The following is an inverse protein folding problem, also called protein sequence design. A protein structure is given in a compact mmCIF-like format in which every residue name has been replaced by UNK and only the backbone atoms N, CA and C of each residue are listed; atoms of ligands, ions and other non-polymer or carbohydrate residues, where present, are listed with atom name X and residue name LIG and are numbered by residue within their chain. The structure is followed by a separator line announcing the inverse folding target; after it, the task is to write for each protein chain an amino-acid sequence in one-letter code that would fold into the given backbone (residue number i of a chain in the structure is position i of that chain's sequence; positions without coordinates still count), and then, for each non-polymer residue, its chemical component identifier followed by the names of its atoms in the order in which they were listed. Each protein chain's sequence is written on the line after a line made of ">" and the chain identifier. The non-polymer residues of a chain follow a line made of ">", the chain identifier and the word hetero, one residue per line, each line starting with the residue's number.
data_IF_987131409931
#
_entry.id   IF_987131409931
#
_cell.length_a   1.000
_cell.length_b   1.000
_cell.length_c   1.000
_cell.angle_alpha   90.00
_cell.angle_beta   90.00
_cell.angle_gamma   90.00
#
_symmetry.space_group_name_H-M   'P 1'
#
loop_
_entity.id
_entity.type
_entity.pdbx_description
1 polymer ?
#
# COMPACT_ATOMS: atom_id res chain seq x y z
N UNK A 1 -24.20 -10.86 -57.85
CA UNK A 1 -22.84 -11.01 -57.24
C UNK A 1 -22.97 -10.68 -55.94
N UNK A 2 -22.96 -11.06 -54.78
CA UNK A 2 -23.33 -10.76 -53.46
C UNK A 2 -22.15 -10.55 -52.01
N UNK A 3 -21.31 -9.79 -51.86
CA UNK A 3 -20.34 -9.78 -51.56
C UNK A 3 -20.68 -9.37 -49.78
N UNK A 4 -20.19 -10.62 -48.17
CA UNK A 4 -20.23 -9.90 -47.50
C UNK A 4 -18.91 -10.04 -47.30
N UNK A 5 -18.73 -8.36 -46.56
CA UNK A 5 -17.63 -8.08 -45.87
C UNK A 5 -17.75 -8.39 -44.48
N UNK A 6 -17.37 -9.68 -43.75
CA UNK A 6 -16.72 -10.28 -42.75
C UNK A 6 -15.30 -9.78 -42.62
N UNK A 7 -15.25 -8.56 -41.56
CA UNK A 7 -14.22 -8.38 -40.66
C UNK A 7 -14.34 -7.28 -40.04
N UNK A 8 -14.55 -7.65 -38.60
CA UNK A 8 -14.66 -6.60 -38.29
C UNK A 8 -13.62 -5.26 -37.64
N UNK A 9 -14.12 -3.90 -38.25
CA UNK A 9 -13.20 -3.03 -37.26
C UNK A 9 -14.24 -1.97 -36.37
N UNK A 10 -14.09 -2.99 -35.44
CA UNK A 10 -14.45 -2.11 -34.42
C UNK A 10 -13.67 -1.71 -33.15
N UNK A 11 -12.81 -1.25 -33.15
CA UNK A 11 -12.48 -1.00 -31.64
C UNK A 11 -11.27 0.85 -31.56
N UNK A 12 -12.40 1.41 -32.57
CA UNK A 12 -11.45 2.77 -32.02
C UNK A 12 -12.19 3.34 -30.67
N UNK A 13 -11.02 4.15 -30.12
CA UNK A 13 -11.21 5.30 -29.00
C UNK A 13 -12.32 4.38 -27.56
N UNK A 14 -11.73 3.88 -26.67
CA UNK A 14 -12.08 3.68 -25.15
C UNK A 14 -11.94 5.51 -25.33
N UNK A 15 -12.73 6.37 -25.06
CA UNK A 15 -13.14 7.55 -24.73
C UNK A 15 -12.76 7.41 -23.14
N UNK A 16 -11.27 7.51 -22.62
CA UNK A 16 -11.25 7.89 -21.42
C UNK A 16 -11.49 9.01 -21.01
N UNK A 17 -12.74 9.50 -20.52
CA UNK A 17 -13.63 9.68 -19.86
C UNK A 17 -13.62 9.65 -18.35
N UNK A 18 -12.47 9.77 -17.23
CA UNK A 18 -12.79 10.02 -16.03
C UNK A 18 -11.34 10.57 -15.79
N UNK A 19 -10.86 11.45 -16.45
CA UNK A 19 -9.49 12.73 -16.50
C UNK A 19 -9.38 13.19 -14.66
N UNK A 20 -8.80 12.40 -13.87
CA UNK A 20 -8.27 13.05 -12.72
C UNK A 20 -8.08 11.58 -11.81
N UNK A 21 -8.70 10.84 -11.65
CA UNK A 21 -8.31 9.22 -10.57
C UNK A 21 -7.77 8.46 -11.20
N UNK A 22 -8.03 7.89 -12.67
CA UNK A 22 -7.56 6.52 -13.00
C UNK A 22 -6.07 7.03 -13.10
N UNK A 23 -5.52 7.71 -13.33
CA UNK A 23 -3.91 8.49 -13.69
C UNK A 23 -3.31 7.84 -12.67
N UNK A 24 -4.05 8.41 -10.81
CA UNK A 24 -2.94 8.66 -9.92
C UNK A 24 -2.79 6.95 -9.45
N UNK A 25 -3.88 6.52 -9.18
CA UNK A 25 -4.49 4.74 -9.34
C UNK A 25 -2.77 3.94 -9.95
N UNK A 26 -3.21 4.28 -11.20
CA UNK A 26 -1.59 3.94 -11.73
C UNK A 26 -0.43 3.73 -11.69
N UNK A 27 -0.23 4.81 -11.35
CA UNK A 27 0.79 5.55 -10.80
C UNK A 27 1.54 5.05 -9.97
N UNK A 28 0.68 4.86 -8.82
CA UNK A 28 0.79 4.25 -7.07
C UNK A 28 0.77 2.83 -7.25
N UNK A 29 0.23 2.04 -8.34
CA UNK A 29 0.68 0.87 -8.86
C UNK A 29 2.44 0.32 -9.38
N UNK A 30 2.28 1.34 -10.40
CA UNK A 30 3.70 1.81 -10.85
C UNK A 30 4.98 1.86 -9.86
N UNK A 31 4.76 2.43 -8.64
CA UNK A 31 5.70 2.61 -7.98
C UNK A 31 5.84 1.97 -6.80
N UNK A 32 4.90 1.05 -6.91
CA UNK A 32 4.97 -0.11 -6.15
C UNK A 32 5.66 -0.92 -6.18
N UNK A 33 5.77 -1.48 -7.51
CA UNK A 33 6.65 -2.31 -8.27
C UNK A 33 7.68 -1.64 -8.49
N UNK A 34 8.21 -0.33 -8.81
CA UNK A 34 9.38 0.18 -9.01
C UNK A 34 10.62 0.14 -7.67
N UNK A 35 9.75 0.36 -6.09
CA UNK A 35 9.95 0.33 -4.80
C UNK A 35 10.14 -1.35 -4.75
N UNK A 36 9.41 -2.12 -4.80
CA UNK A 36 9.98 -3.67 -5.08
C UNK A 36 10.74 -4.29 -5.94
N UNK A 37 11.55 -3.42 -6.67
CA UNK A 37 12.81 -3.73 -7.64
C UNK A 37 13.87 -2.93 -7.51
N UNK A 38 13.56 -2.05 -6.23
CA UNK A 38 14.64 -1.32 -5.35
C UNK A 38 15.07 -0.01 -6.69
N UNK A 39 13.91 0.68 -7.65
CA UNK A 39 14.42 1.48 -8.78
C UNK A 39 13.39 2.56 -7.88
N UNK A 40 14.41 3.19 -6.74
CA UNK A 40 13.52 4.27 -5.61
C UNK A 40 13.78 5.64 -6.49
N UNK A 41 14.35 5.56 -7.30
CA UNK A 41 14.28 7.24 -8.48
C UNK A 41 12.98 7.44 -8.79
N UNK A 42 12.89 6.21 -9.73
CA UNK A 42 11.43 5.88 -10.88
C UNK A 42 10.03 6.04 -10.01
N UNK A 43 10.11 5.32 -8.51
CA UNK A 43 9.04 5.68 -7.79
C UNK A 43 9.20 6.83 -7.39
N UNK A 44 9.89 8.08 -6.84
CA UNK A 44 9.93 8.99 -6.58
C UNK A 44 9.20 10.24 -7.81
N UNK A 45 9.40 9.39 -9.09
CA UNK A 45 9.32 10.35 -10.35
C UNK A 45 7.90 10.20 -10.40
N UNK A 46 7.34 9.11 -10.42
CA UNK A 46 5.45 8.86 -10.33
C UNK A 46 4.98 9.19 -8.86
N UNK A 47 5.28 9.49 -8.03
CA UNK A 47 5.34 9.80 -6.97
C UNK A 47 4.81 11.53 -6.64
N UNK A 48 5.65 11.91 -6.88
CA UNK A 48 5.85 13.53 -6.78
C UNK A 48 4.93 14.38 -7.01
N UNK A 49 4.25 14.30 -8.12
CA UNK A 49 3.18 15.03 -8.12
C UNK A 49 1.76 14.66 -7.48
N UNK A 50 1.50 13.37 -7.24
CA UNK A 50 0.53 12.36 -6.65
C UNK A 50 0.33 13.15 -5.14
N UNK A 51 -0.77 13.81 -5.09
CA UNK A 51 -1.10 14.38 -3.43
C UNK A 51 -2.22 13.09 -2.32
N UNK A 52 -2.79 12.50 -3.05
CA UNK A 52 -3.14 11.15 -2.54
C UNK A 52 -3.15 10.68 -1.36
N UNK A 53 -4.02 10.49 -0.16
CA UNK A 53 -3.06 9.43 0.59
C UNK A 53 -2.67 8.22 0.53
N UNK A 54 -2.33 7.07 -0.85
CA UNK A 54 -1.96 6.45 -1.16
C UNK A 54 -0.68 6.57 -1.26
N UNK A 55 -0.36 7.79 -2.22
CA UNK A 55 0.64 8.40 -3.03
C UNK A 55 1.64 8.45 -1.87
N UNK A 56 1.31 9.29 -0.51
CA UNK A 56 1.55 10.15 0.13
C UNK A 56 2.47 8.26 1.25
N UNK A 57 1.97 7.47 1.04
CA UNK A 57 1.84 6.05 2.08
C UNK A 57 2.91 5.55 1.30
N UNK A 58 2.90 5.38 0.02
CA UNK A 58 3.97 4.52 -0.34
C UNK A 58 5.52 5.83 -0.97
N UNK A 59 5.08 7.05 -0.64
CA UNK A 59 6.58 7.54 -0.87
C UNK A 59 6.80 7.81 0.88
N UNK A 60 6.43 7.14 1.71
CA UNK A 60 6.66 6.98 3.42
C UNK A 60 7.48 5.91 3.07
N UNK A 61 6.45 4.66 2.28
CA UNK A 61 7.24 3.58 2.34
C UNK A 61 9.11 3.45 1.49
N UNK A 62 9.08 4.35 0.60
CA UNK A 62 9.88 4.63 -0.19
C UNK A 62 11.14 5.52 0.60
N UNK A 63 10.73 6.04 1.47
CA UNK A 63 11.93 7.02 2.53
C UNK A 63 12.50 5.90 3.18
N UNK A 64 11.36 5.50 4.22
CA UNK A 64 11.53 4.51 5.20
C UNK A 64 12.85 2.94 4.61
N UNK A 65 12.17 2.67 3.61
CA UNK A 65 13.67 2.04 2.51
C UNK A 65 14.71 2.33 2.47
N UNK A 66 14.83 3.39 2.25
CA UNK A 66 15.93 4.58 2.15
C UNK A 66 16.62 4.96 3.52
N UNK A 67 16.02 4.67 4.80
CA UNK A 67 16.47 4.97 5.94
C UNK A 67 16.19 6.31 6.52
N UNK A 68 15.59 6.71 5.50
CA UNK A 68 15.52 8.55 5.72
C UNK A 68 13.46 8.87 6.86
N UNK A 69 13.88 7.66 7.90
CA UNK A 69 12.77 8.12 8.83
C UNK A 69 11.64 9.07 9.47
N UNK A 70 12.86 10.11 9.21
CA UNK A 70 11.75 11.34 9.23
C UNK A 70 11.12 11.94 7.57
N UNK A 71 11.94 12.00 7.16
CA UNK A 71 11.12 11.57 5.40
C UNK A 71 9.95 10.70 5.89
N UNK A 72 10.42 9.56 5.98
CA UNK A 72 9.09 8.53 5.91
C UNK A 72 7.26 9.33 7.10
N UNK A 73 8.25 9.31 8.22
CA UNK A 73 7.39 9.58 8.99
C UNK A 73 6.00 11.72 9.00
N UNK A 74 7.02 11.76 8.02
CA UNK A 74 5.66 13.05 7.05
C UNK A 74 4.77 12.68 6.37
N UNK A 75 5.41 11.83 5.08
CA UNK A 75 4.32 10.98 4.21
C UNK A 75 3.44 10.57 5.04
N UNK A 76 4.25 9.58 5.67
CA UNK A 76 3.16 8.67 6.55
C UNK A 76 1.89 9.52 7.27
N UNK A 77 2.58 10.45 7.81
CA UNK A 77 1.79 11.44 8.52
C UNK A 77 0.37 12.15 7.36
N UNK A 78 0.76 12.72 6.37
CA UNK A 78 0.02 12.91 5.36
C UNK A 78 -1.02 12.01 4.54
N UNK A 79 -0.81 10.80 4.74
CA UNK A 79 -1.58 9.71 4.18
C UNK A 79 -2.52 9.51 5.66
N UNK A 80 -2.42 9.51 6.90
CA UNK A 80 -2.82 9.58 7.87
C UNK A 80 -4.48 9.99 7.61
N UNK A 81 -5.81 9.43 8.97
CA UNK A 81 -6.50 10.02 8.97
C UNK A 81 -7.32 8.83 9.72
N UNK A 82 -8.88 9.32 9.50
CA UNK A 82 -9.64 8.68 10.87
C UNK A 82 -9.75 7.07 9.37
N UNK A 83 -9.81 7.01 8.44
CA UNK A 83 -9.84 5.75 8.00
C UNK A 83 -9.24 4.28 8.13
N UNK A 84 -9.34 3.10 8.26
CA UNK A 84 -8.39 1.68 9.01
C UNK A 84 -7.37 2.01 7.95
N UNK A 85 -7.50 2.75 6.89
CA UNK A 85 -5.85 2.88 5.93
C UNK A 85 -5.27 4.01 6.44
N UNK A 86 -6.25 5.24 6.98
CA UNK A 86 -5.41 6.64 7.40
C UNK A 86 -4.79 5.66 8.92
N UNK A 87 -5.37 4.64 9.69
CA UNK A 87 -4.76 4.62 11.02
C UNK A 87 -3.61 3.74 10.53
N UNK A 88 -3.72 2.60 9.20
CA UNK A 88 -2.24 2.16 9.27
C UNK A 88 -1.72 2.74 8.95
N UNK A 89 -1.72 3.97 7.95
CA UNK A 89 -0.30 4.97 8.25
C UNK A 89 -0.10 6.17 9.10
N UNK A 90 -0.66 5.81 9.94
CA UNK A 90 -0.30 6.68 11.32
C UNK A 90 0.52 5.77 12.27
N UNK A 91 0.11 4.49 12.08
CA UNK A 91 0.46 3.61 12.67
C UNK A 91 2.07 3.31 12.28
N UNK A 92 2.03 3.15 11.00
CA UNK A 92 3.84 3.64 10.01
C UNK A 92 4.65 4.63 11.11
N UNK A 93 3.92 5.92 10.88
CA UNK A 93 4.62 6.97 10.93
C UNK A 93 5.28 6.97 12.71
N UNK A 94 4.37 6.53 13.42
CA UNK A 94 4.98 6.07 14.60
C UNK A 94 5.83 4.63 14.66
N UNK A 95 6.01 4.15 13.95
CA UNK A 95 6.40 2.53 13.80
C UNK A 95 8.30 3.08 13.56
N UNK A 96 8.53 4.34 12.63
CA UNK A 96 9.39 5.01 12.24
C UNK A 96 10.32 5.82 12.75
N UNK A 97 9.49 6.18 13.86
CA UNK A 97 9.64 7.12 15.09
C UNK A 97 10.04 6.54 16.11
N UNK A 98 10.03 4.74 16.20
CA UNK A 98 10.55 4.09 17.22
C UNK A 98 9.20 4.36 18.35
N UNK A 99 7.92 4.49 18.26
CA UNK A 99 7.00 4.92 18.98
C UNK A 99 6.24 3.93 19.22
N UNK A 100 6.62 2.41 19.40
CA UNK A 100 6.18 0.68 19.17
C UNK A 100 4.54 0.92 20.23
N UNK A 101 3.93 1.52 21.16
CA UNK A 101 3.16 1.77 21.70
C UNK A 101 2.10 2.54 21.10
N UNK A 102 2.41 3.82 20.46
CA UNK A 102 1.01 4.57 19.60
C UNK A 102 1.34 3.81 18.30
N UNK A 103 2.15 3.43 17.95
CA UNK A 103 1.84 2.51 16.40
C UNK A 103 0.83 0.88 16.46
N UNK A 104 1.34 0.09 18.06
CA UNK A 104 0.12 -0.68 18.05
C UNK A 104 -1.23 0.05 18.96
N UNK A 105 -1.65 1.21 19.02
CA UNK A 105 -2.80 1.77 19.38
C UNK A 105 -3.33 1.94 17.95
N UNK A 106 -2.77 2.48 17.09
CA UNK A 106 -2.97 2.72 15.30
C UNK A 106 -3.36 1.46 14.60
N UNK A 107 -2.65 0.47 14.71
CA UNK A 107 -3.25 -0.41 14.50
C UNK A 107 -4.22 -1.63 14.59
N UNK A 108 -4.67 -1.74 16.20
CA UNK A 108 -5.63 -2.05 16.49
C UNK A 108 -6.37 -1.21 16.65
N UNK A 109 -6.59 0.35 16.46
CA UNK A 109 -8.19 0.76 15.54
C UNK A 109 -8.37 0.33 14.76
N UNK A 110 -7.19 0.47 13.41
CA UNK A 110 -7.59 -0.17 12.33
C UNK A 110 -7.87 -1.69 11.98
N UNK A 111 -7.87 -2.64 12.86
CA UNK A 111 -8.10 -4.00 12.65
C UNK A 111 -9.49 -3.98 13.22
N UNK A 112 -9.98 -3.27 14.50
CA UNK A 112 -10.81 -3.30 15.01
C UNK A 112 -12.08 -2.65 14.08
N UNK A 113 -11.80 -1.49 13.41
CA UNK A 113 -12.83 -0.71 12.73
C UNK A 113 -13.50 -1.38 11.30
N UNK A 114 -12.27 -2.46 10.51
CA UNK A 114 -12.80 -3.70 10.46
C UNK A 114 -13.30 -5.05 10.24
N UNK A 115 -13.44 -4.60 11.71
CA UNK A 115 -14.04 -5.94 12.51
C UNK A 115 -12.75 -7.20 12.35
N UNK A 116 -11.57 -7.44 12.09
CA UNK A 116 -10.46 -8.41 11.84
C UNK A 116 -11.37 -8.87 10.54
N UNK A 117 -11.85 -8.39 9.60
CA UNK A 117 -12.20 -9.20 8.56
C UNK A 117 -11.34 -8.62 7.11
N UNK A 118 -10.65 -7.53 7.27
CA UNK A 118 -10.37 -6.92 6.48
C UNK A 118 -8.74 -7.22 5.95
N UNK A 119 -8.46 -8.39 5.23
CA UNK A 119 -7.50 -9.12 4.96
C UNK A 119 -6.33 -8.05 3.87
N UNK A 120 -6.55 -6.89 3.43
CA UNK A 120 -5.91 -6.42 3.02
C UNK A 120 -5.22 -5.05 4.07
N UNK A 121 -6.14 -4.14 5.33
CA UNK A 121 -5.79 -3.66 6.47
C UNK A 121 -4.90 -4.97 7.15
N UNK A 122 -5.28 -5.75 7.53
CA UNK A 122 -4.64 -7.11 7.95
C UNK A 122 -3.02 -7.16 7.81
N UNK A 123 -3.30 -7.08 6.27
CA UNK A 123 -1.69 -7.50 5.55
C UNK A 123 -1.06 -5.85 5.58
N UNK A 124 -1.61 -4.85 5.61
CA UNK A 124 -0.28 -3.57 6.06
C UNK A 124 -0.03 -3.61 6.88
N UNK A 125 -0.91 -3.98 8.11
CA UNK A 125 -0.41 -3.91 9.55
C UNK A 125 0.74 -5.13 9.61
N UNK A 126 0.72 -6.38 9.29
CA UNK A 126 1.75 -7.45 8.98
C UNK A 126 2.84 -6.86 8.58
N UNK A 127 3.30 -6.34 7.14
CA UNK A 127 4.04 -5.67 6.69
C UNK A 127 4.66 -4.50 7.10
N UNK A 128 3.46 -3.27 7.74
CA UNK A 128 4.19 -2.47 8.48
C UNK A 128 5.02 -2.78 9.81
N UNK A 129 4.84 -4.23 10.19
CA UNK A 129 5.86 -4.45 11.50
C UNK A 129 7.23 -5.23 11.08
N UNK A 130 6.63 -6.06 9.47
CA UNK A 130 7.83 -6.88 8.74
C UNK A 130 8.92 -5.74 8.54
N UNK A 131 8.37 -4.63 7.95
CA UNK A 131 9.35 -3.60 6.91
C UNK A 131 9.89 -2.41 8.32
N UNK A 132 9.66 -2.63 9.39
CA UNK A 132 10.26 -2.02 10.83
C UNK A 132 11.64 -3.09 11.28
N UNK A 133 12.23 -2.43 11.53
CA UNK A 133 13.31 -3.05 12.64
C UNK A 133 13.10 -3.30 13.96
N UNK A 134 12.02 -2.98 14.07
CA UNK A 134 11.50 -3.01 15.71
C UNK A 134 11.16 -4.83 15.68
N UNK A 135 12.50 -5.19 16.17
CA UNK A 135 12.38 -6.79 16.91
C UNK A 135 11.41 -7.80 17.69
N UNK A 136 10.47 -6.62 17.56
CA UNK A 136 9.25 -7.49 18.06
C UNK A 136 8.05 -8.21 17.04
N UNK A 137 8.68 -9.42 16.91
CA UNK A 137 8.71 -10.50 15.66
C UNK A 137 6.99 -11.17 16.22
N UNK A 138 6.83 -11.03 17.59
CA UNK A 138 5.74 -11.67 17.86
C UNK A 138 4.06 -11.06 17.66
N UNK A 139 4.29 -9.56 17.58
CA UNK A 139 2.95 -8.80 17.11
C UNK A 139 2.98 -9.22 15.54
N UNK A 140 3.59 -9.50 14.78
CA UNK A 140 4.02 -9.96 13.31
C UNK A 140 3.10 -10.96 13.04
N UNK A 141 3.79 -12.11 14.31
CA UNK A 141 3.12 -13.63 14.23
C UNK A 141 2.00 -13.90 14.55
N UNK A 142 1.19 -12.89 15.68
CA UNK A 142 0.37 -13.09 15.82
C UNK A 142 -1.17 -12.25 14.78
N UNK A 143 -0.36 -11.55 13.75
CA UNK A 143 -1.30 -10.67 12.61
C UNK A 143 -1.13 -12.43 11.81
N UNK A 144 0.28 -12.67 11.34
CA UNK A 144 0.22 -13.86 10.47
C UNK A 144 -0.84 -14.73 10.57
N UNK A 145 -0.68 -14.76 12.16
CA UNK A 145 -2.09 -16.01 12.90
C UNK A 145 -3.22 -15.90 12.25
N UNK A 146 -3.72 -14.51 12.55
CA UNK A 146 -5.10 -14.23 11.80
C UNK A 146 -5.35 -14.58 10.67
N UNK A 147 -4.50 -13.80 9.67
CA UNK A 147 -4.47 -14.11 8.16
C UNK A 147 -4.39 -14.99 7.52
N UNK A 148 -3.73 -16.45 8.21
CA UNK A 148 -3.59 -17.68 8.21
C UNK A 148 -5.22 -18.48 8.16
N UNK A 149 -5.48 -17.69 9.81
CA UNK A 149 -7.17 -18.34 10.26
C UNK A 149 -7.80 -17.64 9.18
N UNK A 150 -7.59 -16.44 8.39
CA UNK A 150 -8.92 -15.62 7.70
C UNK A 150 -9.14 -16.34 6.31
N UNK A 151 -7.76 -16.72 5.65
CA UNK A 151 -7.65 -17.39 4.04
C UNK A 151 -6.75 -17.71 3.27
N UNK A 152 -6.93 -19.03 3.01
CA UNK A 152 -5.24 -19.61 2.34
C UNK A 152 -4.77 -18.48 1.45
N UNK A 153 -5.39 -17.76 0.51
CA UNK A 153 -4.80 -17.56 -0.43
C UNK A 153 -3.77 -15.89 -0.49
N UNK A 154 -4.19 -15.81 0.30
CA UNK A 154 -2.69 -14.31 0.72
C UNK A 154 -1.54 -14.72 0.80
N UNK A 155 -1.21 -16.19 0.76
CA UNK A 155 0.35 -16.38 0.88
C UNK A 155 0.91 -16.82 -0.12
N UNK A 156 0.19 -16.79 -1.59
CA UNK A 156 0.78 -16.82 -2.75
C UNK A 156 1.51 -16.05 -3.51
N UNK A 157 1.24 -14.57 -2.77
CA UNK A 157 1.58 -13.66 -3.32
C UNK A 157 2.71 -13.31 -2.75
N UNK A 158 3.35 -13.59 -2.07
CA UNK A 158 4.97 -13.20 -0.92
C UNK A 158 6.08 -14.29 -0.94
N UNK A 159 5.31 -15.56 -1.93
CA UNK A 159 6.20 -16.90 -2.22
C UNK A 159 6.97 -16.90 -3.36
N UNK A 160 7.50 -16.11 -3.78
CA UNK A 160 8.70 -15.60 -4.81
C UNK A 160 10.18 -15.47 -4.97
N UNK A 161 11.09 -16.34 -4.77
CA UNK A 161 12.58 -15.71 -4.29
C UNK A 161 12.77 -14.72 -5.49
#
# INVERSE_FOLDING_TARGET
>A
MSFKPWKSLLLTAVTLGAGATAATAQDVAAAQKAIELERYNEARGLLRNASTPEANFELGRLYQMRDLDDSAAIYFNKAAGATPFGQVAAGRAALVKGQTDAAATSFDAAAKATKNKDAKVLTMIAQAYGESDVKNIDKALTVRACLQGAGRNVLLRWAVP
#
